data_IF_449009866710
#
_entry.id   IF_449009866710
#
_cell.length_a   1.000
_cell.length_b   1.000
_cell.length_c   1.000
_cell.angle_alpha   90.00
_cell.angle_beta   90.00
_cell.angle_gamma   90.00
#
_symmetry.space_group_name_H-M   'P 1'
#
loop_
_entity.id
_entity.type
_entity.pdbx_description
1 polymer ?
#
# COMPACT_ATOMS: atom_id res chain seq x y z
N UNK A 1 10.14 4.63 -21.91
CA UNK A 1 10.32 3.86 -21.81
C UNK A 1 10.44 4.27 -19.42
N UNK A 2 10.16 3.14 -18.38
CA UNK A 2 10.29 3.77 -17.07
C UNK A 2 10.95 2.81 -16.59
N UNK A 3 12.04 3.04 -15.55
CA UNK A 3 13.16 2.15 -14.96
C UNK A 3 12.70 1.54 -13.38
N UNK A 4 12.54 0.23 -13.35
CA UNK A 4 12.25 -0.11 -12.11
C UNK A 4 13.46 -0.89 -11.69
N UNK A 5 13.93 -0.76 -10.36
CA UNK A 5 15.41 -1.50 -9.66
C UNK A 5 14.72 -1.96 -8.23
N UNK A 6 15.62 -3.16 -7.92
CA UNK A 6 15.62 -3.88 -6.80
C UNK A 6 14.62 -5.17 -7.26
N UNK A 7 14.96 -6.01 -6.49
CA UNK A 7 14.69 -7.33 -6.61
C UNK A 7 13.31 -7.55 -6.70
N UNK A 8 12.18 -6.99 -5.43
CA UNK A 8 10.91 -6.99 -5.50
C UNK A 8 10.00 -6.33 -6.14
N UNK A 9 10.84 -4.83 -6.59
CA UNK A 9 9.68 -4.55 -7.41
C UNK A 9 9.66 -5.21 -8.47
N UNK A 10 10.98 -5.52 -9.10
CA UNK A 10 11.02 -6.08 -10.21
C UNK A 10 10.37 -7.52 -10.48
N UNK A 11 10.31 -8.67 -9.14
CA UNK A 11 9.61 -9.52 -9.35
C UNK A 11 8.32 -9.99 -9.00
N UNK A 12 7.56 -8.76 -8.42
CA UNK A 12 5.95 -7.87 -8.06
C UNK A 12 5.60 -7.42 -9.40
N UNK A 13 6.14 -6.74 -10.35
CA UNK A 13 6.19 -6.96 -11.67
C UNK A 13 5.60 -7.47 -12.89
N UNK A 14 6.85 -8.63 -12.82
CA UNK A 14 6.54 -9.99 -13.34
C UNK A 14 5.17 -10.63 -12.92
N UNK A 15 4.82 -10.91 -11.77
CA UNK A 15 4.03 -11.93 -10.95
C UNK A 15 2.73 -11.15 -11.46
N UNK A 16 2.61 -9.77 -11.48
CA UNK A 16 1.02 -8.69 -11.78
C UNK A 16 1.16 -9.31 -13.28
N UNK A 17 2.22 -9.33 -14.02
CA UNK A 17 1.44 -9.43 -15.31
C UNK A 17 1.36 -8.13 -15.90
N UNK A 18 1.62 -7.01 -15.48
CA UNK A 18 0.50 -5.69 -15.58
C UNK A 18 1.58 -4.83 -16.83
N UNK A 19 2.71 -4.90 -16.45
CA UNK A 19 3.77 -4.64 -17.32
C UNK A 19 4.64 -5.26 -18.43
N UNK A 20 4.53 -4.70 -19.40
CA UNK A 20 5.49 -4.82 -20.86
C UNK A 20 6.98 -4.41 -20.40
N UNK A 21 7.76 -5.86 -20.19
CA UNK A 21 9.04 -5.58 -20.37
C UNK A 21 9.62 -5.46 -21.45
N UNK A 22 11.03 -4.74 -21.36
CA UNK A 22 11.61 -4.62 -23.04
C UNK A 22 12.67 -5.42 -22.42
N UNK A 23 13.69 -5.23 -21.40
CA UNK A 23 14.57 -5.94 -20.89
C UNK A 23 15.08 -5.74 -19.46
N UNK A 24 15.44 -6.58 -18.87
CA UNK A 24 16.45 -6.06 -17.36
C UNK A 24 17.66 -6.88 -17.61
N UNK A 25 18.43 -5.91 -16.54
CA UNK A 25 19.90 -6.01 -16.53
C UNK A 25 20.31 -6.51 -14.59
N UNK A 26 20.84 -7.16 -15.06
CA UNK A 26 21.72 -8.14 -13.69
C UNK A 26 23.26 -7.66 -13.27
N UNK A 27 23.24 -7.43 -12.32
CA UNK A 27 24.70 -6.97 -11.78
C UNK A 27 25.73 -8.40 -12.02
N UNK A 28 26.78 -8.79 -12.38
CA UNK A 28 27.31 -9.24 -12.72
C UNK A 28 28.04 -10.18 -11.21
N UNK A 29 28.35 -9.35 -10.55
CA UNK A 29 28.90 -9.36 -8.90
C UNK A 29 28.29 -9.88 -7.95
N UNK A 30 27.14 -10.10 -8.54
CA UNK A 30 25.43 -10.29 -7.40
C UNK A 30 25.29 -12.13 -7.63
N UNK A 31 25.42 -13.02 -7.11
CA UNK A 31 25.06 -14.24 -7.06
C UNK A 31 24.32 -14.60 -5.83
N UNK A 32 22.92 -14.62 -5.69
CA UNK A 32 22.57 -15.24 -4.53
C UNK A 32 21.00 -15.78 -5.21
N UNK A 33 20.36 -16.93 -4.58
CA UNK A 33 19.46 -18.33 -5.12
C UNK A 33 18.38 -16.87 -5.24
N UNK A 34 18.30 -15.87 -5.11
CA UNK A 34 17.17 -14.88 -4.77
C UNK A 34 17.15 -14.49 -6.37
N UNK A 35 18.34 -13.86 -6.77
CA UNK A 35 18.19 -13.20 -8.13
C UNK A 35 17.87 -14.11 -9.06
N UNK A 36 19.01 -15.35 -8.69
CA UNK A 36 19.05 -16.67 -9.65
C UNK A 36 17.30 -17.19 -10.19
N UNK A 37 16.80 -16.96 -8.95
CA UNK A 37 14.96 -17.26 -9.21
C UNK A 37 14.47 -16.38 -10.14
N UNK A 38 14.52 -15.03 -9.71
CA UNK A 38 14.12 -14.16 -10.22
C UNK A 38 14.57 -14.15 -12.15
N UNK A 39 15.55 -14.48 -12.35
CA UNK A 39 16.46 -14.51 -13.63
C UNK A 39 15.89 -15.83 -14.38
N UNK A 40 15.75 -17.00 -13.90
CA UNK A 40 15.28 -17.83 -14.15
C UNK A 40 13.84 -17.45 -14.80
N UNK A 41 12.78 -17.33 -13.87
CA UNK A 41 11.41 -16.94 -14.19
C UNK A 41 12.10 -15.67 -14.90
N UNK A 42 11.96 -14.31 -15.35
CA UNK A 42 12.21 -13.83 -16.39
C UNK A 42 12.88 -14.42 -17.66
N UNK A 43 13.23 -15.14 -17.55
CA UNK A 43 13.85 -16.12 -18.94
C UNK A 43 12.67 -17.05 -19.08
N UNK A 44 11.79 -17.43 -18.46
CA UNK A 44 10.78 -18.09 -18.62
C UNK A 44 9.41 -17.39 -19.36
N UNK A 45 9.42 -16.05 -19.00
CA UNK A 45 8.72 -15.10 -20.02
C UNK A 45 8.91 -14.77 -20.65
N UNK A 46 10.25 -15.31 -21.58
CA UNK A 46 10.62 -14.43 -22.69
C UNK A 46 11.38 -13.40 -22.56
N UNK A 47 11.88 -12.66 -21.31
CA UNK A 47 12.21 -11.40 -21.45
C UNK A 47 13.72 -11.40 -20.92
N UNK A 48 14.28 -10.48 -21.98
CA UNK A 48 15.70 -10.33 -22.28
C UNK A 48 16.09 -9.59 -21.02
N UNK A 49 17.44 -10.82 -20.80
CA UNK A 49 18.23 -10.76 -19.41
C UNK A 49 19.62 -10.42 -19.82
N UNK A 50 20.33 -9.58 -19.50
CA UNK A 50 21.46 -9.05 -19.61
C UNK A 50 22.24 -8.80 -18.45
N UNK A 51 23.32 -9.35 -18.88
CA UNK A 51 24.95 -9.48 -17.40
C UNK A 51 25.50 -7.53 -17.55
N UNK A 52 25.55 -6.57 -16.67
CA UNK A 52 26.33 -5.65 -16.62
C UNK A 52 26.87 -5.34 -15.31
N UNK A 53 27.77 -4.82 -15.37
CA UNK A 53 28.74 -3.94 -14.22
C UNK A 53 27.83 -3.28 -13.21
N UNK A 54 27.92 -3.71 -11.52
CA UNK A 54 26.79 -2.97 -10.93
C UNK A 54 26.84 -1.34 -11.14
N UNK A 55 28.22 -0.23 -11.30
CA UNK A 55 27.96 0.73 -11.44
C UNK A 55 27.38 1.53 -12.53
N UNK A 56 27.12 0.40 -13.79
CA UNK A 56 26.09 0.60 -15.30
C UNK A 56 24.35 0.87 -14.32
N UNK A 57 24.62 -0.43 -13.77
CA UNK A 57 23.16 -0.05 -13.05
C UNK A 57 22.95 0.63 -12.57
N UNK A 58 24.09 1.34 -11.16
CA UNK A 58 24.03 2.29 -10.83
C UNK A 58 23.50 3.87 -11.54
N UNK A 59 24.70 3.84 -12.81
CA UNK A 59 24.11 5.31 -13.29
C UNK A 59 22.70 5.13 -14.23
N UNK A 60 22.12 3.65 -14.67
CA UNK A 60 21.18 3.37 -15.42
C UNK A 60 19.62 3.76 -13.95
N UNK A 61 19.79 2.96 -12.91
CA UNK A 61 18.68 2.91 -12.25
C UNK A 61 19.19 4.62 -11.57
N UNK A 62 20.42 5.58 -11.55
CA UNK A 62 20.00 6.64 -11.32
C UNK A 62 20.22 6.73 -9.19
N UNK A 63 20.42 5.40 -9.09
CA UNK A 63 20.35 5.26 -7.25
C UNK A 63 20.95 3.75 -7.45
N UNK A 64 21.95 3.84 -6.14
CA UNK A 64 22.68 2.63 -5.73
C UNK A 64 22.04 1.36 -4.97
N UNK A 65 20.75 1.92 -4.86
CA UNK A 65 19.87 0.80 -4.06
C UNK A 65 19.50 -0.53 -4.93
N UNK A 66 19.63 -0.48 -6.01
CA UNK A 66 19.48 -0.93 -7.09
C UNK A 66 19.56 -2.82 -6.81
N UNK A 67 20.00 -3.23 -5.77
CA UNK A 67 19.71 -4.58 -5.48
C UNK A 67 20.24 -5.16 -6.35
N UNK A 68 21.20 -4.90 -7.46
CA UNK A 68 22.00 -5.61 -8.53
C UNK A 68 21.26 -6.04 -9.55
N UNK A 69 19.78 -5.13 -9.78
CA UNK A 69 18.53 -5.72 -10.73
C UNK A 69 18.04 -4.16 -11.59
N UNK A 70 17.74 -4.12 -12.32
CA UNK A 70 17.44 -2.95 -13.25
C UNK A 70 16.29 -3.55 -14.33
N UNK A 71 14.99 -3.29 -14.08
CA UNK A 71 14.18 -3.49 -15.29
C UNK A 71 13.61 -2.35 -16.42
N UNK A 72 13.57 -2.20 -17.84
CA UNK A 72 13.19 -1.38 -18.40
C UNK A 72 11.69 -1.88 -18.72
N UNK A 73 10.58 -0.99 -18.30
CA UNK A 73 9.44 -1.12 -18.57
C UNK A 73 8.97 -0.12 -18.93
N UNK A 74 7.61 -0.79 -20.10
CA UNK A 74 5.94 0.71 -20.03
C UNK A 74 5.88 0.90 -19.05
N UNK A 75 5.58 2.35 -19.13
CA UNK A 75 4.94 3.03 -18.22
C UNK A 75 3.63 2.41 -17.66
N UNK A 76 3.14 2.74 -16.48
CA UNK A 76 2.19 2.04 -15.56
C UNK A 76 0.83 2.72 -16.63
N UNK A 77 0.21 1.88 -16.98
CA UNK A 77 -1.11 2.77 -17.15
C UNK A 77 -2.37 3.24 -16.09
N UNK A 78 -2.98 4.28 -15.92
CA UNK A 78 -3.32 4.78 -14.82
C UNK A 78 -4.91 4.40 -15.09
N UNK A 79 -5.87 4.02 -14.47
CA UNK A 79 -6.85 3.75 -14.48
C UNK A 79 -7.87 5.27 -14.30
N UNK A 80 -8.98 5.06 -15.11
CA UNK A 80 -9.78 6.13 -14.80
C UNK A 80 -10.86 6.16 -13.84
N UNK A 81 -11.30 6.63 -13.03
CA UNK A 81 -12.44 6.95 -11.98
C UNK A 81 -13.08 5.65 -12.21
N UNK A 82 -14.36 5.78 -13.34
CA UNK A 82 -14.90 4.56 -13.66
C UNK A 82 -14.88 3.51 -13.72
N UNK A 83 -13.68 3.42 -14.14
CA UNK A 83 -13.24 1.76 -14.38
C UNK A 83 -12.72 1.32 -12.32
N UNK A 84 -12.56 2.00 -11.41
CA UNK A 84 -12.54 2.17 -10.32
C UNK A 84 -14.55 1.22 -9.61
N UNK A 85 -15.64 1.46 -10.38
CA UNK A 85 -16.42 0.91 -10.48
C UNK A 85 -16.82 -0.01 -10.35
N UNK A 86 -16.45 -0.69 -11.50
CA UNK A 86 -16.30 -2.08 -11.81
C UNK A 86 -15.44 -2.85 -10.88
N UNK A 87 -16.50 -3.67 -10.03
CA UNK A 87 -15.51 -4.71 -8.94
C UNK A 87 -14.44 -5.48 -9.89
N UNK A 88 -13.71 -5.79 -9.04
CA UNK A 88 -12.35 -6.48 -9.57
C UNK A 88 -12.85 -8.16 -9.54
N UNK A 89 -12.53 -8.96 -10.37
CA UNK A 89 -13.17 -10.80 -9.92
C UNK A 89 -12.56 -10.95 -9.06
N UNK A 90 -11.31 -10.50 -7.90
CA UNK A 90 -11.40 -11.08 -6.71
C UNK A 90 -11.97 -10.02 -5.63
N UNK A 91 -12.82 -8.77 -5.72
CA UNK A 91 -13.45 -8.27 -5.07
C UNK A 91 -15.23 -8.68 -4.99
N UNK A 92 -15.39 -9.01 -6.47
CA UNK A 92 -17.00 -9.92 -6.18
C UNK A 92 -17.52 -9.91 -5.20
N UNK A 93 -18.52 -9.15 -5.10
CA UNK A 93 -19.73 -9.02 -4.01
C UNK A 93 -18.94 -9.15 -2.18
N UNK A 94 -18.22 -8.25 -2.48
CA UNK A 94 -17.41 -7.36 -1.31
C UNK A 94 -17.59 -6.05 -1.12
N UNK A 95 -17.14 -5.60 0.21
CA UNK A 95 -17.84 -4.08 0.61
C UNK A 95 -16.58 -3.71 -0.13
N UNK A 96 -16.53 -2.31 -1.26
CA UNK A 96 -15.63 -1.36 -0.85
C UNK A 96 -15.10 -0.78 -0.16
N UNK A 97 -13.37 -0.29 -0.33
CA UNK A 97 -12.52 0.41 0.53
C UNK A 97 -11.64 0.87 -0.82
N UNK A 98 -12.07 1.74 -0.89
CA UNK A 98 -11.00 2.84 -1.80
C UNK A 98 -10.47 3.94 -0.86
N UNK A 99 -8.86 4.21 -1.23
CA UNK A 99 -7.83 4.96 -0.73
C UNK A 99 -7.78 6.57 -1.53
N UNK A 100 -7.94 7.46 -1.06
CA UNK A 100 -7.65 8.99 -1.86
C UNK A 100 -6.70 9.47 -1.12
N UNK A 101 -6.06 10.45 -2.43
CA UNK A 101 -4.95 10.94 -1.69
C UNK A 101 -4.72 12.66 -2.16
N UNK A 102 -5.07 13.00 -0.70
CA UNK A 102 -5.29 14.52 -1.38
C UNK A 102 -3.75 15.27 -1.21
N UNK A 103 -3.04 15.28 -1.72
CA UNK A 103 -1.77 16.17 -1.95
C UNK A 103 0.00 15.48 -1.25
N UNK A 104 -0.23 14.31 -1.43
CA UNK A 104 0.52 13.39 -0.75
C UNK A 104 2.21 13.45 -1.67
N UNK A 105 2.80 14.68 -1.52
CA UNK A 105 3.96 14.56 -2.39
C UNK A 105 5.21 14.14 -2.06
N UNK A 106 5.47 13.63 -1.01
CA UNK A 106 6.65 12.63 -0.94
C UNK A 106 6.71 11.37 -1.33
N UNK A 107 7.23 10.71 -2.53
CA UNK A 107 7.22 9.66 -3.22
C UNK A 107 7.30 8.54 -2.21
N UNK A 108 8.17 8.86 -0.68
CA UNK A 108 8.85 7.61 0.21
C UNK A 108 7.05 7.17 0.76
N UNK A 109 6.17 8.24 0.98
CA UNK A 109 4.82 8.02 2.11
C UNK A 109 4.02 7.87 0.60
N UNK A 110 4.36 8.01 -0.49
CA UNK A 110 2.84 7.52 -1.96
C UNK A 110 3.39 6.03 -1.64
N UNK A 111 4.80 5.75 -1.62
CA UNK A 111 5.27 4.02 -1.65
C UNK A 111 4.83 3.18 -0.12
N UNK A 112 4.95 4.12 0.94
CA UNK A 112 4.47 3.27 1.74
C UNK A 112 2.92 3.73 2.33
N UNK A 113 2.30 4.52 1.72
CA UNK A 113 0.77 3.86 1.69
C UNK A 113 0.18 2.92 0.47
N UNK A 114 0.76 2.87 -0.62
CA UNK A 114 1.00 2.20 -1.51
C UNK A 114 0.83 0.43 -0.82
N UNK A 115 2.09 0.61 0.19
CA UNK A 115 2.24 -1.17 0.50
C UNK A 115 1.48 -1.37 1.81
N UNK A 116 0.70 -0.08 2.35
CA UNK A 116 -0.21 -0.42 3.29
C UNK A 116 -1.75 -0.55 2.69
N UNK A 117 -2.12 -0.05 1.70
CA UNK A 117 -3.39 -0.21 0.44
C UNK A 117 -3.57 -1.37 0.27
N UNK A 118 -2.50 -1.81 0.31
CA UNK A 118 -2.32 -3.36 -0.78
C UNK A 118 -2.43 -4.59 0.35
N UNK A 119 -1.92 -4.41 1.33
CA UNK A 119 -1.61 -5.61 2.86
C UNK A 119 -2.82 -5.43 3.56
N UNK A 120 -3.65 -4.29 3.44
CA UNK A 120 -5.02 -3.91 3.93
C UNK A 120 -6.38 -4.39 2.95
N UNK A 121 -6.11 -4.83 2.04
CA UNK A 121 -6.94 -5.29 1.03
C UNK A 121 -7.79 -3.99 0.47
N UNK A 122 -7.55 -3.07 0.20
CA UNK A 122 -7.89 -1.90 -0.36
C UNK A 122 -8.34 -2.21 -2.00
N UNK A 123 -9.11 -2.00 -2.20
CA UNK A 123 -10.14 -2.31 -4.03
C UNK A 123 -9.47 -1.55 -5.14
N UNK A 124 -8.87 -0.37 -4.74
CA UNK A 124 -8.30 0.87 -5.09
C UNK A 124 -7.86 2.16 -5.10
N UNK A 125 -7.12 2.92 -5.51
CA UNK A 125 -6.27 4.10 -5.18
C UNK A 125 -6.50 5.09 -5.82
N UNK A 126 -6.98 6.68 -5.61
CA UNK A 126 -7.13 7.55 -6.42
C UNK A 126 -6.12 9.04 -5.62
N UNK A 127 -5.14 8.67 -7.10
CA UNK A 127 -4.42 9.71 -6.73
C UNK A 127 -4.83 10.98 -7.56
N UNK A 128 -4.19 12.09 -7.23
CA UNK A 128 -4.78 13.61 -8.16
C UNK A 128 -3.23 13.18 -9.42
N UNK A 129 -3.80 14.49 -10.15
CA UNK A 129 -2.64 14.23 -11.03
C UNK A 129 -1.66 15.59 -11.11
N UNK A 130 -2.02 16.57 -10.35
CA UNK A 130 -1.33 17.73 -10.06
C UNK A 130 -1.25 17.93 -8.19
N UNK A 131 0.01 18.09 -7.61
CA UNK A 131 0.26 18.03 -6.57
C UNK A 131 0.05 16.88 -6.01
N UNK A 132 1.03 16.23 -6.07
CA UNK A 132 1.15 14.79 -5.57
C UNK A 132 2.39 14.33 -6.37
N UNK A 133 3.05 13.07 -5.22
CA UNK A 133 4.15 12.48 -5.93
C UNK A 133 3.95 11.84 -6.57
N UNK A 134 4.32 11.56 -7.73
CA UNK A 134 4.42 10.89 -8.88
C UNK A 134 4.81 9.37 -8.51
N UNK A 135 3.91 8.08 -9.36
CA UNK A 135 4.59 7.23 -9.05
C UNK A 135 5.68 6.98 -9.45
N UNK A 136 6.73 6.95 -9.43
CA UNK A 136 8.17 6.85 -9.97
C UNK A 136 8.88 5.97 -9.39
N UNK A 137 9.89 5.60 -10.05
CA UNK A 137 11.02 4.28 -9.39
C UNK A 137 11.37 4.29 -7.81
N UNK A 138 11.47 5.40 -7.37
CA UNK A 138 11.63 5.90 -5.79
C UNK A 138 9.86 5.30 -5.05
N UNK A 139 9.04 5.76 -5.53
CA UNK A 139 7.74 5.56 -5.07
C UNK A 139 7.32 4.30 -4.93
N UNK A 140 7.69 3.38 -6.26
CA UNK A 140 7.36 2.08 -6.37
C UNK A 140 8.72 1.08 -5.52
N UNK A 141 9.66 1.34 -5.22
CA UNK A 141 10.00 1.04 -4.42
C UNK A 141 10.51 0.98 -3.17
N UNK A 142 9.91 1.79 -2.74
CA UNK A 142 9.23 1.98 -1.34
C UNK A 142 7.92 1.36 -1.23
N UNK A 143 6.99 1.34 -2.16
CA UNK A 143 6.02 0.03 -2.53
C UNK A 143 6.29 -1.09 -1.94
N UNK A 144 7.55 -1.67 -2.00
CA UNK A 144 8.06 -3.01 -2.22
C UNK A 144 7.38 -3.75 -3.47
N UNK A 145 6.58 -2.85 -4.89
CA UNK A 145 6.37 -3.47 -5.84
C UNK A 145 5.09 -3.70 -4.97
N UNK A 146 4.29 -3.14 -4.39
CA UNK A 146 2.81 -3.20 -4.16
C UNK A 146 1.93 -2.38 -4.72
N UNK A 147 2.19 -1.33 -5.58
CA UNK A 147 1.75 -0.91 -6.49
C UNK A 147 1.67 -1.25 -7.94
N UNK A 148 2.32 -2.13 -8.30
CA UNK A 148 1.93 -3.21 -9.27
C UNK A 148 0.91 -4.10 -9.48
N UNK A 149 0.07 -4.48 -8.34
CA UNK A 149 -1.05 -5.31 -8.01
C UNK A 149 -2.46 -3.95 -7.52
N UNK A 150 -2.22 -3.07 -6.74
CA UNK A 150 -3.04 -1.54 -7.13
C UNK A 150 -3.82 -1.35 -8.49
N UNK A 151 -5.06 -1.06 -8.49
CA UNK A 151 -5.82 -0.42 -8.88
C UNK A 151 -5.47 1.39 -8.76
N UNK A 152 -5.05 1.59 -9.64
CA UNK A 152 -4.29 3.42 -9.72
C UNK A 152 -5.58 4.22 -10.25
N UNK A 153 -6.10 4.62 -10.25
CA UNK A 153 -7.21 6.09 -10.75
C UNK A 153 -6.31 7.12 -10.54
N UNK A 154 -5.83 7.72 -11.55
CA UNK A 154 -6.07 9.50 -11.62
C UNK A 154 -6.52 10.21 -11.65
N UNK A 155 -6.84 11.45 -11.24
CA UNK A 155 -7.76 12.53 -10.96
C UNK A 155 -7.50 14.04 -11.52
N UNK A 156 -8.05 14.59 -12.08
CA UNK A 156 -7.79 16.10 -12.03
C UNK A 156 -8.10 16.72 -11.25
N UNK A 157 -9.48 16.66 -10.75
CA UNK A 157 -9.89 17.49 -9.29
C UNK A 157 -10.50 16.33 -8.49
N UNK A 158 -9.95 15.84 -7.47
CA UNK A 158 -9.99 14.95 -6.40
C UNK A 158 -11.83 14.96 -5.57
N UNK A 159 -12.37 17.06 -5.51
CA UNK A 159 -13.27 17.18 -4.54
C UNK A 159 -14.61 16.57 -5.77
N UNK A 160 -14.43 16.58 -6.95
CA UNK A 160 -15.29 16.34 -8.25
C UNK A 160 -15.38 14.67 -8.20
N UNK A 161 -13.76 14.17 -7.91
CA UNK A 161 -14.39 12.90 -7.90
C UNK A 161 -15.04 12.16 -6.70
N UNK A 162 -14.90 12.50 -5.49
CA UNK A 162 -15.17 12.43 -4.33
C UNK A 162 -16.76 12.43 -4.80
N UNK A 163 -17.60 13.63 -4.76
CA UNK A 163 -18.49 13.56 -4.96
C UNK A 163 -18.89 12.53 -6.16
N UNK A 164 -18.16 12.21 -7.29
CA UNK A 164 -19.09 11.51 -7.45
C UNK A 164 -19.09 9.86 -7.09
N UNK A 165 -17.97 9.24 -5.76
CA UNK A 165 -17.87 7.89 -5.70
C UNK A 165 -18.94 8.33 -4.82
N UNK A 166 -19.86 9.14 -3.56
CA UNK A 166 -20.65 9.61 -3.05
C UNK A 166 -21.98 8.85 -4.32
N UNK A 167 -22.08 9.29 -5.22
CA UNK A 167 -23.35 9.47 -6.05
C UNK A 167 -23.41 7.70 -6.38
N UNK A 168 -22.11 6.89 -6.10
CA UNK A 168 -22.11 5.65 -6.35
C UNK A 168 -22.05 5.15 -4.51
N UNK A 169 -22.51 5.86 -3.62
CA UNK A 169 -22.85 5.44 -2.38
C UNK A 169 -21.93 4.97 -1.76
N UNK A 170 -20.44 5.54 -1.93
CA UNK A 170 -19.52 5.02 -0.80
C UNK A 170 -19.67 6.57 0.19
N UNK A 171 -18.84 6.38 1.33
CA UNK A 171 -19.12 7.04 2.48
C UNK A 171 -17.81 7.52 2.03
N UNK A 172 -17.35 9.03 2.51
CA UNK A 172 -16.24 10.08 1.89
C UNK A 172 -15.93 10.15 3.66
N UNK A 173 -14.59 9.22 3.74
CA UNK A 173 -14.12 9.37 5.36
C UNK A 173 -12.67 10.02 5.56
N UNK A 174 -12.62 11.48 5.87
CA UNK A 174 -11.69 11.96 5.91
C UNK A 174 -10.68 11.90 7.19
N UNK A 175 -9.15 11.73 7.36
CA UNK A 175 -8.30 11.53 8.19
C UNK A 175 -8.19 12.74 8.17
N UNK A 176 -8.67 13.53 9.25
CA UNK A 176 -8.20 14.89 9.78
C UNK A 176 -7.80 14.84 11.62
N UNK A 177 -6.81 15.67 12.17
CA UNK A 177 -6.62 16.41 13.52
C UNK A 177 -7.97 17.02 14.32
N UNK A 178 -9.16 17.61 13.57
CA UNK A 178 -9.94 18.27 14.03
C UNK A 178 -10.91 17.53 13.58
N UNK A 179 -11.12 16.17 13.79
CA UNK A 179 -11.81 15.41 13.01
C UNK A 179 -12.92 15.51 14.23
N UNK A 180 -14.11 14.54 14.65
CA UNK A 180 -15.28 14.83 15.67
C UNK A 180 -15.32 13.62 16.22
N UNK A 181 -15.20 12.73 15.69
CA UNK A 181 -15.17 11.19 16.10
C UNK A 181 -13.75 10.44 16.07
N UNK A 182 -12.93 9.27 16.82
CA UNK A 182 -12.30 8.65 16.62
C UNK A 182 -12.31 8.02 15.65
N UNK A 183 -10.99 7.35 15.08
CA UNK A 183 -11.46 6.62 14.02
C UNK A 183 -11.56 4.99 14.32
N UNK A 184 -11.72 4.52 15.41
CA UNK A 184 -11.81 3.37 16.14
C UNK A 184 -13.82 3.01 16.58
N UNK A 185 -13.99 4.27 16.02
CA UNK A 185 -15.43 4.51 16.95
C UNK A 185 -16.04 4.30 15.38
N UNK A 186 -15.82 4.13 14.12
CA UNK A 186 -16.22 4.72 12.83
C UNK A 186 -16.83 3.19 12.55
N UNK A 187 -17.52 2.79 11.57
CA UNK A 187 -17.63 1.29 11.03
C UNK A 187 -17.69 1.31 9.56
N UNK A 188 -16.18 0.57 9.40
CA UNK A 188 -15.29 0.57 8.01
C UNK A 188 -16.13 -1.01 7.12
N UNK A 189 -16.93 -1.53 7.34
CA UNK A 189 -17.76 -2.31 7.18
C UNK A 189 -18.15 -2.27 5.79
N UNK A 190 -18.69 -1.16 5.66
CA UNK A 190 -19.54 -0.46 3.99
C UNK A 190 -18.94 -0.13 3.49
N UNK A 191 -19.46 0.17 2.39
CA UNK A 191 -18.71 0.84 1.03
C UNK A 191 -18.01 2.31 1.29
N UNK A 192 -16.73 2.53 1.38
CA UNK A 192 -15.95 3.60 1.93
C UNK A 192 -15.21 4.18 1.25
N UNK A 193 -14.25 5.80 0.91
CA UNK A 193 -13.28 5.67 0.74
C UNK A 193 -12.65 6.46 1.85
N UNK A 194 -11.43 5.75 2.01
CA UNK A 194 -10.46 6.65 3.52
C UNK A 194 -9.93 7.70 2.88
N UNK A 195 -9.94 8.74 2.61
CA UNK A 195 -9.00 10.26 2.14
C UNK A 195 -8.21 10.60 3.26
N UNK A 196 -6.87 10.60 3.04
CA UNK A 196 -5.82 11.05 3.64
C UNK A 196 -5.16 11.96 2.66
N UNK A 197 -4.84 13.11 3.49
CA UNK A 197 -3.89 14.63 3.34
C UNK A 197 -2.86 14.87 3.19
N UNK A 198 -2.04 15.82 3.41
CA UNK A 198 -1.00 16.25 3.19
C UNK A 198 -0.09 15.92 4.62
N UNK A 199 0.95 15.93 4.71
CA UNK A 199 1.80 15.62 5.74
C UNK A 199 1.58 17.04 6.98
N UNK A 200 1.45 16.61 8.14
CA UNK A 200 1.55 18.43 8.55
C UNK A 200 0.07 19.34 8.66
N UNK A 201 -0.22 19.35 7.56
CA UNK A 201 -1.16 20.25 6.76
C UNK A 201 -2.31 19.76 6.66
N UNK A 202 -2.89 18.29 6.47
CA UNK A 202 -4.17 17.45 6.55
C UNK A 202 -4.93 18.22 5.52
N UNK A 203 -5.98 17.32 5.28
CA UNK A 203 -7.01 17.69 4.23
C UNK A 203 -6.87 19.57 3.65
N UNK A 204 -7.25 19.49 2.40
CA UNK A 204 -7.46 20.89 1.81
C UNK A 204 -8.89 21.21 2.02
N UNK A 205 -9.32 22.89 2.45
CA UNK A 205 -10.70 22.75 3.08
C UNK A 205 -11.45 22.32 1.91
N UNK A 206 -11.31 22.20 0.96
CA UNK A 206 -12.70 21.80 0.05
C UNK A 206 -13.16 20.26 0.31
N UNK A 207 -11.76 19.56 -0.11
CA UNK A 207 -11.65 18.33 0.04
C UNK A 207 -12.68 17.87 1.78
N UNK A 208 -11.82 18.46 2.67
CA UNK A 208 -12.80 18.24 4.11
C UNK A 208 -13.84 18.32 4.33
N UNK A 209 -14.37 19.71 3.62
CA UNK A 209 -15.63 20.16 3.60
C UNK A 209 -16.42 19.02 2.80
N UNK A 210 -15.71 18.28 1.66
CA UNK A 210 -16.49 17.31 0.82
C UNK A 210 -16.68 15.89 1.22
N UNK A 211 -16.28 15.45 2.60
CA UNK A 211 -16.52 14.32 3.09
C UNK A 211 -16.92 14.35 4.10
N UNK A 212 -17.95 13.01 4.38
CA UNK A 212 -19.15 12.62 5.11
C UNK A 212 -18.82 12.92 6.58
N UNK A 213 -17.83 12.36 6.69
CA UNK A 213 -16.75 12.32 8.30
C UNK A 213 -15.91 12.23 8.19
N UNK A 214 -15.63 12.86 9.10
CA UNK A 214 -14.17 13.48 9.97
C UNK A 214 -13.70 12.54 10.80
N UNK A 215 -12.59 12.01 10.82
CA UNK A 215 -11.90 10.92 12.05
C UNK A 215 -11.02 11.51 12.34
N UNK A 216 -10.52 11.19 13.54
CA UNK A 216 -8.82 11.53 14.17
C UNK A 216 -8.20 10.34 14.99
N UNK A 217 -7.02 10.39 14.80
CA UNK A 217 -6.56 9.26 15.37
C UNK A 217 -5.63 9.73 16.58
N UNK A 218 -5.85 9.48 17.86
CA UNK A 218 -6.28 10.49 19.52
C UNK A 218 -4.58 10.20 19.60
N UNK A 219 -4.41 11.41 19.96
CA UNK A 219 -2.90 11.50 20.37
C UNK A 219 -2.57 11.43 21.92
N UNK A 220 -1.83 10.49 22.82
CA UNK A 220 -1.72 10.68 23.77
C UNK A 220 -0.25 11.42 24.21
N UNK A 221 0.79 11.68 23.17
CA UNK A 221 2.30 11.95 23.24
C UNK A 221 2.15 13.73 23.43
N UNK A 222 3.25 14.44 23.05
CA UNK A 222 3.31 15.64 22.74
C UNK A 222 3.13 16.13 21.48
N UNK A 223 3.29 15.75 20.54
CA UNK A 223 3.11 15.86 18.85
C UNK A 223 1.36 15.50 18.99
N UNK A 224 1.38 16.69 18.20
CA UNK A 224 -0.08 16.27 17.22
C UNK A 224 -0.75 15.32 16.61
N UNK A 225 0.20 14.86 15.21
CA UNK A 225 0.00 13.94 15.08
C UNK A 225 1.09 12.94 14.36
N UNK A 226 0.42 12.13 13.09
CA UNK A 226 1.48 11.06 12.57
C UNK A 226 1.99 11.29 11.62
N UNK A 227 2.66 10.91 10.85
CA UNK A 227 3.48 10.87 9.33
C UNK A 227 2.33 10.27 8.76
N UNK A 228 1.61 10.62 7.73
CA UNK A 228 0.50 10.13 6.63
C UNK A 228 0.60 9.07 6.57
N UNK A 229 2.19 7.94 6.48
CA UNK A 229 2.12 6.99 5.67
C UNK A 229 1.73 5.49 7.11
N UNK A 230 1.99 6.00 7.97
CA UNK A 230 1.69 5.63 9.89
C UNK A 230 0.26 5.46 10.13
N UNK A 231 -0.25 6.83 9.82
CA UNK A 231 -1.99 7.37 9.99
C UNK A 231 -2.14 6.82 9.14
N UNK A 232 -2.05 6.37 8.02
CA UNK A 232 -2.92 5.60 6.75
C UNK A 232 -2.73 4.35 7.34
N UNK A 233 -1.77 3.55 7.69
CA UNK A 233 -1.36 2.19 8.37
C UNK A 233 -2.55 1.67 9.43
N UNK A 234 -2.61 2.63 10.82
CA UNK A 234 -3.72 2.43 11.59
C UNK A 234 -5.08 2.46 11.07
N UNK A 235 -5.31 3.42 10.28
CA UNK A 235 -6.86 3.09 9.77
C UNK A 235 -7.23 1.98 8.88
N UNK A 236 -6.18 2.14 8.01
CA UNK A 236 -6.42 1.34 6.80
C UNK A 236 -6.67 -0.18 7.23
N UNK A 237 -5.58 -0.85 8.24
CA UNK A 237 -5.37 -1.71 9.32
C UNK A 237 -6.94 -2.17 10.24
N UNK A 238 -7.39 -1.09 10.77
CA UNK A 238 -8.59 -1.30 11.87
C UNK A 238 -9.88 -1.46 10.73
N UNK A 239 -10.16 -1.17 9.50
CA UNK A 239 -10.75 -1.20 8.44
C UNK A 239 -10.92 -2.62 7.87
N UNK A 240 -9.53 -3.20 7.81
CA UNK A 240 -9.43 -4.65 7.49
C UNK A 240 -9.70 -5.26 8.64
N UNK A 241 -9.76 -4.95 9.90
CA UNK A 241 -10.06 -5.47 11.12
C UNK A 241 -11.28 -5.84 10.58
N UNK A 242 -12.43 -4.91 10.82
CA UNK A 242 -13.74 -4.83 11.17
C UNK A 242 -14.40 -5.78 10.16
N UNK A 243 -13.32 -5.66 8.51
CA UNK A 243 -14.31 -6.01 7.46
C UNK A 243 -14.05 -7.71 7.54
N UNK A 244 -12.69 -8.31 8.20
CA UNK A 244 -12.03 -9.78 8.71
C UNK A 244 -13.29 -10.11 9.49
N UNK A 245 -13.47 -9.22 10.57
CA UNK A 245 -14.28 -9.69 11.82
C UNK A 245 -15.69 -10.18 10.93
N UNK A 246 -16.53 -9.36 10.21
CA UNK A 246 -17.74 -9.14 9.48
C UNK A 246 -17.75 -10.36 8.23
N UNK A 247 -16.94 -11.16 7.76
CA UNK A 247 -16.65 -12.11 6.76
C UNK A 247 -16.67 -13.73 7.63
N UNK A 248 -17.09 -13.52 9.18
CA UNK A 248 -16.98 -14.61 9.73
C UNK A 248 -15.02 -14.75 10.14
N UNK A 249 -14.40 -14.70 10.32
CA UNK A 249 -12.82 -15.13 10.19
C UNK A 249 -12.50 -14.53 11.66
N UNK A 250 -12.70 -15.92 12.56
CA UNK A 250 -12.27 -15.92 13.85
C UNK A 250 -10.57 -15.42 13.67
N UNK A 251 -10.35 -14.56 14.88
CA UNK A 251 -8.72 -14.42 14.72
C UNK A 251 -8.25 -15.91 15.64
N UNK A 252 -6.98 -16.18 15.23
CA UNK A 252 -6.77 -17.02 15.56
C UNK A 252 -6.25 -17.03 16.70
N UNK A 253 -6.65 -17.35 18.22
CA UNK A 253 -6.43 -17.80 19.77
C UNK A 253 -4.57 -18.02 19.63
N UNK A 254 -3.82 -17.07 20.53
CA UNK A 254 -2.88 -17.21 20.31
C UNK A 254 -2.86 -18.22 21.92
N UNK A 255 -2.15 -19.69 21.88
CA UNK A 255 -2.13 -19.69 22.80
C UNK A 255 -0.95 -19.38 24.09
N UNK A 256 -2.15 -19.05 25.24
CA UNK A 256 -1.37 -18.02 26.27
C UNK A 256 -0.11 -18.44 26.63
N UNK A 257 1.28 -17.94 27.40
CA UNK A 257 2.27 -17.68 27.74
C UNK A 257 1.85 -19.69 28.58
N UNK A 258 2.73 -20.65 28.33
CA UNK A 258 2.78 -21.79 29.11
C UNK A 258 2.66 -21.20 30.76
N UNK A 259 1.80 -21.80 31.57
CA UNK A 259 2.23 -21.48 33.15
C UNK A 259 2.76 -22.14 33.50
N UNK A 260 4.07 -22.42 33.61
CA UNK A 260 5.15 -23.57 34.37
C UNK A 260 4.92 -23.83 35.70
N UNK A 261 3.94 -25.04 35.67
CA UNK A 261 3.71 -25.70 36.98
C UNK A 261 4.90 -25.51 37.85
N UNK A 262 4.70 -25.33 38.95
CA UNK A 262 5.99 -25.39 39.76
C UNK A 262 5.87 -26.88 40.45
N UNK A 263 7.24 -27.74 40.54
CA UNK A 263 7.07 -28.95 41.21
C UNK A 263 6.45 -29.08 42.46
N UNK A 264 5.45 -29.88 42.67
CA UNK A 264 5.17 -30.19 43.58
C UNK A 264 6.24 -30.41 45.08
N UNK A 265 6.17 -29.87 45.98
CA UNK A 265 7.17 -30.90 46.83
C UNK A 265 6.87 -31.87 47.74
N UNK A 266 7.22 -33.00 46.99
CA UNK A 266 7.21 -34.43 48.16
C UNK A 266 7.45 -34.21 49.88
N UNK A 267 6.24 -34.02 50.25
CA UNK A 267 6.46 -34.05 51.76
C UNK A 267 6.87 -35.39 52.10
N UNK A 268 8.23 -35.65 52.52
CA UNK A 268 8.76 -37.35 52.93
C UNK A 268 8.14 -37.65 54.48
N UNK A 269 7.44 -38.39 54.55
CA UNK A 269 6.97 -39.31 55.40
C UNK A 269 8.36 -39.95 56.27
N UNK A 270 8.78 -39.54 57.41
CA UNK A 270 9.77 -39.59 58.00
C UNK A 270 9.05 -40.42 59.20
N UNK A 271 9.65 -41.94 59.29
CA UNK A 271 9.49 -42.72 60.31
C UNK A 271 10.36 -42.46 62.02
#
# INVERSE_FOLDING_TARGET
>A
MEVLYGVHPVEEALKAGRRRFDHVLVARERDDLRLEKLVAALRQAGIRVQSHPREQLTLMAKNPAHQGVVAFVRPQEFLTLEDLFVPDQHTAGSRRLLLALDGVEDPQNLGALLRVADGAGVDGVVLTERRAAPLSPVAIKASAGAAEHLRIARVVNLVRSLEELKRQNLWIIGLDERGSSDYDQFDFTGDCVLVLGREGAGLHDLVRKTCDHLLRIPMAGGVSSLNVSAAGAVVLYEAFRQRRHAAGARPSAFPGPAVASKPRKQKGLGS
#
